data_IF_258276939690
#
_entry.id   IF_258276939690
#
_cell.length_a   1.000
_cell.length_b   1.000
_cell.length_c   1.000
_cell.angle_alpha   90.00
_cell.angle_beta   90.00
_cell.angle_gamma   90.00
#
_symmetry.space_group_name_H-M   'P 1'
#
loop_
_entity.id
_entity.type
_entity.pdbx_description
1 polymer ?
#
# COMPACT_ATOMS: atom_id res chain seq x y z
N UNK A 1 39.63 -23.10 2.96
CA UNK A 1 38.82 -24.16 2.89
C UNK A 1 37.44 -24.00 3.72
N UNK A 2 36.94 -23.06 3.07
CA UNK A 2 35.56 -22.73 2.85
C UNK A 2 34.31 -23.70 3.08
N UNK A 3 33.53 -24.44 3.90
CA UNK A 3 32.29 -25.31 3.41
C UNK A 3 30.99 -24.51 3.24
N UNK A 4 30.60 -24.27 1.99
CA UNK A 4 29.13 -23.88 2.12
C UNK A 4 28.40 -24.77 1.97
N UNK A 5 27.51 -24.78 2.50
CA UNK A 5 26.22 -25.52 3.09
C UNK A 5 25.16 -25.49 1.81
N UNK A 6 24.50 -26.20 0.96
CA UNK A 6 23.60 -26.19 0.26
C UNK A 6 22.30 -26.44 1.00
N UNK A 7 21.37 -25.91 1.44
CA UNK A 7 20.13 -25.55 1.13
C UNK A 7 19.06 -25.60 0.72
N UNK A 8 18.98 -26.93 -0.10
CA UNK A 8 17.95 -27.46 -0.91
C UNK A 8 17.10 -28.42 -0.57
N UNK A 9 16.00 -27.77 -0.29
CA UNK A 9 14.49 -28.54 -0.01
C UNK A 9 13.89 -29.12 -1.30
N UNK A 10 14.41 -30.25 -1.91
CA UNK A 10 13.31 -30.91 -2.82
C UNK A 10 12.22 -31.46 -2.40
N UNK A 11 10.74 -30.23 -3.26
CA UNK A 11 9.06 -31.00 -2.80
C UNK A 11 9.50 -32.34 -3.86
N UNK A 12 9.27 -33.26 -3.38
CA UNK A 12 8.95 -34.72 -4.31
C UNK A 12 7.68 -34.64 -3.95
N UNK A 13 7.30 -34.34 -5.01
CA UNK A 13 5.36 -35.22 -6.01
C UNK A 13 6.25 -36.07 -7.05
N UNK A 14 6.14 -37.46 -6.30
CA UNK A 14 6.21 -38.12 -7.31
C UNK A 14 4.62 -38.62 -8.02
N UNK A 15 4.80 -38.45 -9.20
CA UNK A 15 3.70 -39.40 -10.32
C UNK A 15 4.28 -40.50 -11.15
N UNK A 16 4.39 -41.36 -11.27
CA UNK A 16 4.45 -42.65 -11.90
C UNK A 16 3.53 -42.83 -12.32
N UNK A 17 3.37 -42.85 -14.17
CA UNK A 17 2.65 -43.53 -14.66
C UNK A 17 3.02 -43.86 -16.07
N UNK A 18 3.29 -45.16 -15.70
CA UNK A 18 3.40 -46.04 -16.98
C UNK A 18 3.09 -48.21 -16.35
N UNK A 19 1.98 -48.07 -16.44
CA UNK A 19 1.58 -49.75 -15.91
C UNK A 19 1.46 -50.55 -16.98
N UNK A 20 2.42 -51.18 -17.33
CA UNK A 20 2.76 -52.52 -18.21
C UNK A 20 1.00 -53.31 -18.33
N UNK A 21 0.96 -53.39 -19.67
CA UNK A 21 -0.66 -54.93 -19.46
C UNK A 21 0.04 -55.91 -19.73
N UNK A 22 0.05 -56.84 -19.32
CA UNK A 22 0.42 -58.51 -19.81
C UNK A 22 -1.53 -58.99 -19.98
N UNK A 23 -1.68 -59.45 -21.03
CA UNK A 23 -2.81 -60.30 -20.70
C UNK A 23 -2.45 -61.24 -22.12
N UNK A 24 -2.32 -62.66 -21.93
CA UNK A 24 -2.17 -63.72 -22.52
C UNK A 24 -3.95 -64.46 -22.47
N UNK A 25 -4.45 -64.69 -23.03
CA UNK A 25 -5.64 -66.44 -23.35
C UNK A 25 -6.65 -66.25 -24.47
N UNK A 26 -6.08 -66.66 -25.39
CA UNK A 26 -7.06 -67.89 -26.53
C UNK A 26 -9.04 -67.33 -26.67
N UNK A 27 -8.81 -67.02 -27.31
CA UNK A 27 -10.25 -67.80 -28.39
C UNK A 27 -9.91 -68.08 -30.09
N UNK A 28 -9.34 -68.62 -30.60
CA UNK A 28 -9.35 -68.82 -32.09
C UNK A 28 -10.88 -69.69 -32.17
N UNK A 29 -11.59 -69.25 -33.08
CA UNK A 29 -12.16 -69.86 -34.04
C UNK A 29 -11.57 -69.62 -35.73
N UNK A 30 -11.28 -69.95 -36.44
CA UNK A 30 -10.39 -70.12 -37.55
C UNK A 30 -11.91 -69.73 -38.69
N UNK A 31 -11.68 -68.78 -38.94
CA UNK A 31 -11.74 -68.22 -40.70
C UNK A 31 -10.56 -67.11 -41.03
N UNK A 32 -10.14 -68.06 -42.32
CA UNK A 32 -8.93 -67.30 -43.04
C UNK A 32 -9.64 -66.47 -43.63
N UNK A 33 -9.62 -65.11 -43.70
CA UNK A 33 -9.08 -63.93 -44.75
C UNK A 33 -8.60 -62.69 -44.69
N UNK A 34 -7.60 -63.02 -45.52
CA UNK A 34 -6.06 -62.31 -45.83
C UNK A 34 -6.28 -60.85 -45.96
N UNK A 35 -6.69 -59.87 -45.53
CA UNK A 35 -6.71 -58.86 -45.96
C UNK A 35 -5.81 -58.03 -44.66
N UNK A 36 -4.55 -57.73 -45.35
CA UNK A 36 -3.37 -57.51 -44.86
C UNK A 36 -3.62 -56.14 -44.25
N UNK A 37 -3.66 -55.76 -42.92
CA UNK A 37 -3.34 -54.41 -42.37
C UNK A 37 -2.07 -53.95 -42.44
N UNK A 38 -2.40 -52.78 -43.66
CA UNK A 38 -1.20 -52.22 -43.54
C UNK A 38 -1.02 -51.10 -42.91
N UNK A 39 -0.11 -51.60 -41.96
CA UNK A 39 0.55 -49.97 -40.87
C UNK A 39 1.08 -49.22 -41.59
N UNK A 40 0.71 -48.30 -41.61
CA UNK A 40 1.09 -47.01 -42.24
C UNK A 40 2.11 -46.35 -41.34
N UNK A 41 3.59 -46.93 -41.40
CA UNK A 41 4.63 -46.64 -40.95
C UNK A 41 5.09 -45.16 -41.59
N UNK A 42 4.63 -43.80 -40.61
CA UNK A 42 5.18 -42.91 -41.37
C UNK A 42 6.74 -42.71 -41.09
N UNK A 43 7.59 -43.07 -42.06
CA UNK A 43 9.35 -42.88 -42.16
C UNK A 43 9.23 -41.28 -41.98
N UNK A 44 9.81 -41.16 -40.54
CA UNK A 44 10.26 -40.01 -40.76
C UNK A 44 11.58 -39.55 -41.93
N UNK A 45 11.14 -38.52 -42.92
CA UNK A 45 12.00 -38.13 -43.92
C UNK A 45 12.57 -36.78 -43.12
N UNK A 46 13.94 -36.62 -43.01
CA UNK A 46 14.57 -35.31 -42.55
C UNK A 46 13.84 -34.51 -43.77
N UNK A 47 13.11 -33.32 -43.01
CA UNK A 47 13.17 -31.84 -43.91
C UNK A 47 14.26 -31.52 -44.89
N UNK A 48 14.02 -31.52 -46.17
CA UNK A 48 15.00 -31.48 -47.26
C UNK A 48 15.37 -29.92 -47.01
N UNK A 49 16.76 -30.29 -47.20
CA UNK A 49 17.60 -28.30 -47.46
C UNK A 49 17.12 -27.95 -47.81
N UNK A 50 16.78 -26.25 -48.27
CA UNK A 50 16.29 -25.56 -49.66
C UNK A 50 17.41 -25.79 -50.10
N UNK A 51 16.93 -25.80 -51.43
CA UNK A 51 17.70 -25.71 -52.58
C UNK A 51 18.20 -23.88 -53.12
N UNK A 52 19.51 -24.33 -52.81
CA UNK A 52 20.17 -22.69 -53.35
C UNK A 52 19.23 -21.81 -55.02
N UNK A 53 18.84 -21.07 -55.25
CA UNK A 53 18.73 -20.61 -56.33
C UNK A 53 19.89 -21.04 -57.36
N UNK A 54 19.34 -21.09 -58.81
CA UNK A 54 20.66 -21.45 -59.71
C UNK A 54 21.29 -20.13 -60.00
N UNK A 55 22.23 -20.72 -60.31
CA UNK A 55 23.48 -19.49 -60.81
C UNK A 55 23.08 -18.24 -61.19
N UNK A 56 22.24 -18.61 -63.04
CA UNK A 56 22.23 -18.03 -64.17
C UNK A 56 20.55 -17.67 -64.11
N UNK A 57 19.70 -17.53 -62.81
CA UNK A 57 18.41 -16.71 -63.22
C UNK A 57 18.57 -15.68 -63.86
N UNK A 58 17.54 -15.27 -65.09
CA UNK A 58 17.44 -13.81 -65.22
C UNK A 58 16.45 -12.86 -64.12
N UNK A 59 16.83 -11.86 -64.36
CA UNK A 59 15.87 -11.10 -63.72
C UNK A 59 14.50 -10.72 -63.49
N UNK A 60 13.53 -11.37 -64.45
CA UNK A 60 12.55 -11.16 -65.01
C UNK A 60 12.12 -12.34 -63.77
N UNK A 61 12.99 -13.46 -63.91
CA UNK A 61 12.46 -14.67 -62.75
C UNK A 61 12.49 -14.19 -60.93
N UNK A 62 13.85 -13.38 -61.02
CA UNK A 62 14.29 -12.82 -59.71
C UNK A 62 13.26 -12.14 -59.18
N UNK A 63 12.25 -11.21 -59.92
CA UNK A 63 11.38 -10.15 -59.69
C UNK A 63 9.93 -11.19 -59.05
N UNK A 64 9.98 -11.56 -59.90
CA UNK A 64 8.93 -12.52 -59.19
C UNK A 64 8.50 -13.60 -57.93
N UNK A 65 10.30 -13.69 -57.30
CA UNK A 65 10.22 -14.11 -55.85
C UNK A 65 9.88 -13.33 -55.07
N UNK A 66 9.13 -13.88 -54.30
CA UNK A 66 9.17 -13.01 -52.47
C UNK A 66 10.03 -12.42 -52.69
N UNK A 67 10.57 -10.90 -51.93
CA UNK A 67 11.59 -10.42 -51.09
C UNK A 67 12.25 -10.94 -50.69
N UNK A 68 11.93 -12.01 -49.09
CA UNK A 68 12.61 -12.59 -48.65
C UNK A 68 13.58 -14.02 -49.10
N UNK A 69 13.35 -14.17 -50.50
CA UNK A 69 13.52 -15.00 -50.81
C UNK A 69 14.66 -14.72 -51.99
N UNK A 70 14.82 -13.67 -52.10
CA UNK A 70 15.97 -13.05 -53.30
C UNK A 70 17.56 -13.03 -53.19
N UNK A 71 18.44 -13.05 -53.73
CA UNK A 71 19.57 -13.41 -53.06
C UNK A 71 20.23 -12.01 -52.61
N UNK A 72 19.40 -10.88 -52.53
CA UNK A 72 19.66 -9.66 -51.84
C UNK A 72 18.07 -9.11 -51.17
N UNK A 73 17.75 -9.45 -50.24
CA UNK A 73 16.68 -9.64 -49.32
C UNK A 73 16.51 -8.27 -49.11
N UNK A 74 15.90 -7.32 -49.37
CA UNK A 74 15.61 -5.58 -48.90
C UNK A 74 14.61 -6.40 -47.95
N UNK A 75 15.57 -5.89 -46.54
CA UNK A 75 14.69 -5.85 -45.90
C UNK A 75 13.89 -4.55 -44.99
N UNK A 76 12.52 -5.07 -45.61
CA UNK A 76 11.86 -3.41 -44.62
C UNK A 76 12.04 -3.04 -43.30
N UNK A 77 12.70 -2.20 -43.01
CA UNK A 77 12.56 -1.71 -41.47
C UNK A 77 11.56 -1.59 -41.10
N UNK A 78 11.28 -2.48 -40.05
CA UNK A 78 9.45 -2.34 -39.09
C UNK A 78 9.92 -0.55 -38.16
N UNK A 79 8.79 0.25 -38.83
CA UNK A 79 9.07 1.55 -37.87
C UNK A 79 8.43 1.05 -36.77
N UNK A 80 9.28 1.23 -35.58
CA UNK A 80 8.79 1.23 -33.98
C UNK A 80 8.46 2.65 -34.05
N UNK A 81 7.19 2.71 -33.43
CA UNK A 81 6.83 4.60 -33.19
C UNK A 81 7.46 4.58 -31.76
N UNK A 82 8.07 5.23 -31.45
CA UNK A 82 8.56 5.92 -30.20
C UNK A 82 7.68 6.17 -28.78
N UNK A 83 8.08 5.98 -27.61
CA UNK A 83 7.60 5.06 -26.78
C UNK A 83 6.04 6.85 -26.46
N UNK A 84 5.09 6.49 -25.48
CA UNK A 84 4.43 7.86 -25.38
C UNK A 84 5.53 8.84 -23.98
N UNK A 85 5.65 9.93 -24.03
CA UNK A 85 6.22 10.55 -23.00
C UNK A 85 6.50 10.11 -21.28
N UNK A 86 7.03 9.78 -20.81
CA UNK A 86 7.04 9.52 -19.28
C UNK A 86 5.99 10.45 -18.35
N UNK A 87 5.38 9.57 -17.59
CA UNK A 87 4.85 9.97 -16.26
C UNK A 87 5.66 11.76 -16.60
N UNK A 88 5.23 12.77 -15.81
CA UNK A 88 5.10 14.02 -15.49
C UNK A 88 5.71 13.96 -13.63
N UNK A 89 5.48 12.94 -13.18
CA UNK A 89 6.02 12.36 -11.83
C UNK A 89 6.14 11.30 -11.93
N UNK A 90 7.53 10.97 -10.62
CA UNK A 90 7.50 9.89 -10.23
C UNK A 90 7.00 8.93 -9.08
N UNK A 91 6.55 10.12 -8.60
CA UNK A 91 5.74 9.11 -7.50
C UNK A 91 4.57 10.10 -7.53
N UNK A 92 3.41 9.72 -8.50
CA UNK A 92 2.13 10.73 -8.09
C UNK A 92 1.66 10.36 -6.68
N UNK A 93 1.54 9.59 -5.62
CA UNK A 93 0.91 9.66 -4.85
C UNK A 93 0.93 10.65 -3.70
N UNK A 94 3.26 10.97 -3.72
CA UNK A 94 3.34 11.80 -2.69
C UNK A 94 3.02 13.18 -3.22
N UNK A 95 2.67 13.65 -4.53
CA UNK A 95 2.35 14.78 -4.63
C UNK A 95 1.03 14.94 -4.37
N UNK A 96 -0.11 13.93 -4.58
CA UNK A 96 -1.71 13.96 -4.05
C UNK A 96 -1.70 14.52 -2.70
N UNK A 97 -0.47 13.43 -1.60
CA UNK A 97 -0.19 14.26 -0.72
C UNK A 97 -0.20 15.73 -0.13
N UNK A 98 0.79 15.63 -0.75
CA UNK A 98 1.32 16.94 -0.36
C UNK A 98 -0.12 18.32 -0.91
N UNK A 99 -0.53 17.98 -2.36
CA UNK A 99 -1.62 18.95 -2.31
C UNK A 99 -2.65 18.71 -1.58
N UNK A 100 -2.93 17.81 -1.34
CA UNK A 100 -4.11 17.65 0.10
C UNK A 100 -3.54 18.80 0.96
N UNK A 101 -2.16 18.13 1.45
CA UNK A 101 -2.10 18.81 2.76
C UNK A 101 -2.17 19.83 2.75
N UNK A 102 -1.36 20.51 1.35
CA UNK A 102 -1.63 22.16 1.43
C UNK A 102 -2.97 23.03 1.24
N UNK A 103 -4.11 21.69 1.13
CA UNK A 103 -5.24 22.48 1.31
C UNK A 103 -5.70 22.49 2.40
N UNK A 104 -5.40 21.25 3.26
CA UNK A 104 -6.09 21.28 4.34
C UNK A 104 -5.30 21.75 5.68
N UNK A 105 -4.01 22.57 5.38
CA UNK A 105 -3.41 23.03 6.04
C UNK A 105 -2.07 23.79 5.75
N UNK A 106 -2.44 25.02 5.50
CA UNK A 106 -2.02 26.22 4.91
C UNK A 106 -0.85 26.69 5.18
N UNK A 107 -0.87 26.47 6.92
CA UNK A 107 -0.40 27.61 7.69
C UNK A 107 1.18 26.20 7.96
N UNK A 108 0.63 25.19 7.80
CA UNK A 108 1.79 24.13 8.58
C UNK A 108 1.70 23.60 10.19
N UNK A 109 0.87 24.35 10.60
CA UNK A 109 0.84 24.51 12.17
C UNK A 109 0.02 22.80 12.33
N UNK A 110 -1.02 22.24 11.92
CA UNK A 110 -0.81 21.42 12.62
C UNK A 110 0.01 20.16 12.19
N UNK A 111 0.38 20.09 11.38
CA UNK A 111 1.55 19.44 10.54
C UNK A 111 2.69 19.12 11.76
N UNK A 112 3.28 20.61 11.70
CA UNK A 112 3.95 20.71 12.92
C UNK A 112 3.86 20.56 15.23
N UNK A 113 2.69 20.77 14.60
CA UNK A 113 2.13 20.02 16.62
C UNK A 113 1.76 18.54 16.45
N UNK A 114 1.80 17.92 15.54
CA UNK A 114 1.61 16.42 15.86
C UNK A 114 2.92 15.24 14.95
N UNK A 115 4.10 16.39 14.40
CA UNK A 115 5.30 15.89 13.79
C UNK A 115 6.35 15.67 15.37
N UNK A 116 6.22 15.12 15.97
CA UNK A 116 7.18 14.49 17.11
C UNK A 116 8.81 13.85 16.51
N UNK A 117 8.74 14.32 15.72
CA UNK A 117 10.05 13.52 14.92
C UNK A 117 10.94 14.73 14.67
N UNK A 118 10.12 16.01 14.38
CA UNK A 118 10.60 17.35 13.47
C UNK A 118 10.91 18.66 14.72
N UNK A 119 9.68 18.15 15.67
CA UNK A 119 9.64 19.48 16.07
C UNK A 119 9.72 19.13 18.28
N UNK A 120 10.41 19.43 18.42
CA UNK A 120 10.42 19.15 20.32
C UNK A 120 9.08 19.65 20.86
N UNK A 121 8.23 20.75 20.70
CA UNK A 121 7.30 21.62 21.10
C UNK A 121 5.89 20.06 20.74
N UNK A 122 5.69 19.54 19.41
CA UNK A 122 5.12 18.66 19.58
C UNK A 122 4.32 18.44 20.54
N UNK A 123 3.32 17.38 20.36
CA UNK A 123 2.17 16.66 21.12
C UNK A 123 2.92 15.19 21.43
N UNK A 124 3.03 14.99 22.51
CA UNK A 124 3.34 13.98 23.20
C UNK A 124 2.40 12.63 23.17
N UNK A 125 2.89 11.44 23.45
CA UNK A 125 1.85 10.81 24.20
C UNK A 125 2.03 10.89 25.51
N UNK A 126 0.79 10.73 26.19
CA UNK A 126 0.44 11.26 27.70
C UNK A 126 -0.11 12.85 27.42
N UNK A 127 0.28 13.17 27.08
CA UNK A 127 -0.30 15.16 27.10
C UNK A 127 -1.99 15.02 27.55
N UNK A 128 -2.16 16.57 27.88
CA UNK A 128 -3.60 16.34 27.69
C UNK A 128 -3.75 17.17 26.89
N UNK A 129 -4.56 16.99 25.82
CA UNK A 129 -4.98 18.18 24.54
C UNK A 129 -6.88 18.47 24.59
N UNK A 130 -7.12 19.53 24.38
CA UNK A 130 -8.23 19.91 24.41
C UNK A 130 -8.34 20.41 22.49
N UNK A 131 -9.31 19.37 22.25
CA UNK A 131 -9.93 19.94 20.80
C UNK A 131 -11.35 20.41 20.88
N UNK A 132 -11.16 21.84 19.91
CA UNK A 132 -12.27 22.29 19.64
C UNK A 132 -12.78 21.88 18.18
N UNK A 133 -14.23 21.12 18.06
CA UNK A 133 -14.68 20.79 16.91
C UNK A 133 -15.03 22.30 15.97
N UNK A 134 -15.42 22.39 14.66
CA UNK A 134 -16.19 23.72 14.18
C UNK A 134 -17.59 23.62 14.81
N UNK A 135 -18.41 22.66 14.90
CA UNK A 135 -19.36 21.93 14.98
C UNK A 135 -19.70 21.47 16.61
N UNK A 136 -20.20 21.07 17.49
CA UNK A 136 -20.26 20.39 18.75
C UNK A 136 -19.62 20.58 20.05
N UNK A 137 -19.46 19.94 20.85
CA UNK A 137 -18.87 20.44 22.30
C UNK A 137 -17.53 19.50 22.10
N UNK A 138 -16.06 20.80 22.79
CA UNK A 138 -15.13 20.42 22.60
C UNK A 138 -14.70 19.27 23.63
N UNK A 139 -13.74 18.23 23.28
CA UNK A 139 -13.02 16.69 24.24
C UNK A 139 -12.04 17.30 24.34
N UNK A 140 -11.70 17.00 25.67
CA UNK A 140 -10.70 17.19 26.40
C UNK A 140 -10.44 15.74 26.57
N UNK A 141 -9.15 15.08 26.29
CA UNK A 141 -8.54 14.29 27.34
C UNK A 141 -7.05 13.94 27.07
N UNK A 142 -6.75 12.64 27.65
CA UNK A 142 -5.27 11.89 27.54
C UNK A 142 -4.94 11.66 26.28
N UNK A 143 -3.93 12.07 25.82
CA UNK A 143 -3.41 11.25 24.34
C UNK A 143 -2.90 9.93 24.30
N UNK A 144 -3.72 8.75 24.30
CA UNK A 144 -2.75 7.17 24.82
C UNK A 144 -2.08 7.01 22.92
N UNK A 145 -2.62 7.72 21.74
CA UNK A 145 -1.58 7.24 20.82
C UNK A 145 -1.26 8.08 19.59
N UNK A 146 -0.72 8.16 18.78
CA UNK A 146 -0.60 9.29 17.86
C UNK A 146 -0.24 7.71 16.64
N UNK A 147 -1.16 8.13 15.53
CA UNK A 147 -0.62 7.47 14.36
C UNK A 147 -0.14 8.13 13.05
N UNK A 148 0.80 8.40 12.64
CA UNK A 148 1.19 9.51 11.78
C UNK A 148 1.23 8.45 9.85
N UNK A 149 -0.03 8.85 9.48
CA UNK A 149 0.05 8.63 8.40
C UNK A 149 -0.70 9.30 6.64
N UNK A 150 0.31 10.42 6.86
CA UNK A 150 0.33 11.70 5.99
C UNK A 150 -0.88 12.01 6.66
N UNK A 151 -1.75 12.48 5.51
CA UNK A 151 -3.09 13.29 5.51
C UNK A 151 -4.41 12.25 6.66
N UNK A 152 -3.85 10.99 6.70
CA UNK A 152 -4.65 10.26 7.59
C UNK A 152 -4.21 10.21 8.98
N UNK A 153 -3.47 10.98 9.26
CA UNK A 153 -2.72 11.31 10.76
C UNK A 153 -4.21 11.66 11.42
N UNK A 154 -3.42 10.62 13.00
CA UNK A 154 -4.81 10.80 13.76
C UNK A 154 -4.30 10.48 15.26
N UNK A 155 -4.74 10.57 16.35
CA UNK A 155 -4.63 10.76 17.86
C UNK A 155 -5.72 9.69 18.27
N UNK A 156 -5.76 9.70 19.66
CA UNK A 156 -6.79 8.59 20.46
C UNK A 156 -6.99 9.57 21.56
N UNK A 157 -7.18 10.14 21.86
CA UNK A 157 -7.61 11.08 22.99
C UNK A 157 -8.62 9.92 24.20
N UNK A 158 -8.33 9.80 25.61
CA UNK A 158 -9.44 9.22 26.79
C UNK A 158 -9.50 9.80 27.55
N UNK A 159 -10.87 10.15 28.41
CA UNK A 159 -11.30 10.84 29.25
C UNK A 159 -12.43 10.12 29.92
N UNK A 160 -12.27 10.39 31.39
CA UNK A 160 -13.87 9.97 31.81
C UNK A 160 -14.62 10.48 32.29
N UNK A 161 -16.01 10.78 31.54
CA UNK A 161 -17.00 11.52 31.63
C UNK A 161 -17.72 11.13 32.66
N UNK A 162 -18.12 11.98 33.15
CA UNK A 162 -18.98 11.55 34.46
C UNK A 162 -18.26 9.97 35.29
N UNK A 163 -19.01 9.46 35.40
CA UNK A 163 -18.22 7.62 35.43
C UNK A 163 -17.50 6.78 34.41
N UNK A 164 -18.03 7.30 33.24
CA UNK A 164 -17.92 6.50 32.02
C UNK A 164 -16.50 6.85 31.47
N UNK A 165 -15.61 5.44 30.81
CA UNK A 165 -14.22 6.01 30.09
C UNK A 165 -15.05 6.02 28.96
N UNK A 166 -14.91 7.59 28.07
CA UNK A 166 -15.06 7.87 26.94
C UNK A 166 -13.17 7.61 26.54
N UNK A 167 -13.48 7.07 24.56
CA UNK A 167 -12.16 7.56 24.10
C UNK A 167 -12.62 7.97 22.35
N UNK A 168 -11.78 8.73 22.42
CA UNK A 168 -12.03 9.26 20.33
C UNK A 168 -10.98 9.58 20.08
N UNK A 169 -11.34 9.16 18.85
CA UNK A 169 -9.98 9.03 17.94
C UNK A 169 -10.14 10.49 16.75
N UNK A 170 -9.72 11.43 16.61
CA UNK A 170 -9.53 12.24 15.53
C UNK A 170 -8.43 12.43 14.93
N UNK A 171 -9.10 12.64 13.72
CA UNK A 171 -7.67 13.00 12.42
C UNK A 171 -7.62 14.34 12.59
N UNK A 172 -5.95 14.84 12.65
CA UNK A 172 -5.43 15.92 12.92
C UNK A 172 -6.23 16.61 11.30
N UNK A 173 -5.73 16.82 10.30
CA UNK A 173 -6.05 17.20 8.73
C UNK A 173 -8.31 17.68 8.39
N UNK A 174 -9.18 17.09 9.48
CA UNK A 174 -9.95 16.55 9.35
C UNK A 174 -10.41 18.24 9.29
N UNK A 175 -11.17 19.42 8.47
CA UNK A 175 -11.79 20.50 8.55
C UNK A 175 -12.69 20.48 9.34
N UNK A 176 -13.54 19.53 10.47
CA UNK A 176 -14.19 19.77 11.44
C UNK A 176 -13.67 20.02 12.72
N UNK A 177 -12.01 19.93 12.64
CA UNK A 177 -11.20 20.31 14.07
C UNK A 177 -10.93 21.98 13.47
N UNK A 178 -11.04 22.46 14.33
CA UNK A 178 -10.73 24.00 14.39
C UNK A 178 -9.19 23.64 15.09
N UNK A 179 -9.07 23.90 16.49
CA UNK A 179 -7.95 23.66 17.39
C UNK A 179 -7.92 22.90 18.10
N UNK A 180 -6.34 22.63 18.57
CA UNK A 180 -5.50 21.22 19.27
C UNK A 180 -4.52 22.05 19.75
N UNK A 181 -5.45 22.46 21.24
CA UNK A 181 -4.34 22.97 22.49
C UNK A 181 -4.04 21.84 23.65
N UNK A 182 -2.58 22.31 23.67
CA UNK A 182 -2.02 21.29 24.87
C UNK A 182 -2.31 22.23 26.30
N UNK A 183 -3.09 21.11 26.66
CA UNK A 183 -3.92 21.94 28.12
C UNK A 183 -2.43 21.71 29.10
N UNK A 184 -2.06 20.34 29.52
CA UNK A 184 -1.13 20.05 30.31
C UNK A 184 0.12 19.44 29.73
N UNK A 185 1.33 19.42 29.33
CA UNK A 185 2.24 18.33 29.21
C UNK A 185 2.70 17.09 30.43
N UNK A 186 2.59 15.71 29.37
CA UNK A 186 3.01 14.61 30.83
C UNK A 186 4.28 15.41 31.40
N UNK A 187 4.38 15.19 33.06
CA UNK A 187 5.59 15.71 33.90
C UNK A 187 6.59 14.85 33.50
N UNK A 188 6.95 12.91 32.93
CA UNK A 188 7.76 12.68 32.56
C UNK A 188 7.35 12.03 31.04
N UNK A 189 8.34 12.02 30.43
CA UNK A 189 8.08 11.50 28.51
C UNK A 189 7.68 9.69 29.23
N UNK A 190 6.49 9.25 28.46
CA UNK A 190 5.93 7.94 28.84
C UNK A 190 7.04 7.58 27.72
N UNK A 191 7.34 5.65 28.09
CA UNK A 191 8.47 4.84 28.03
C UNK A 191 7.86 4.17 26.35
N UNK A 192 6.47 4.18 26.42
CA UNK A 192 6.08 3.08 25.24
C UNK A 192 5.07 4.46 24.68
N UNK A 193 5.11 4.27 23.16
CA UNK A 193 4.57 4.72 21.93
C UNK A 193 2.73 5.03 21.79
N UNK A 194 2.61 3.95 22.52
CA UNK A 194 1.34 3.47 22.71
C UNK A 194 0.65 3.37 24.02
N UNK A 195 -0.03 4.16 25.00
CA UNK A 195 -0.81 3.97 26.53
C UNK A 195 -1.66 3.35 26.67
N UNK A 196 -2.65 2.26 25.90
CA UNK A 196 -3.54 1.73 26.36
C UNK A 196 -3.73 0.74 27.49
N UNK A 197 -2.53 0.69 27.96
CA UNK A 197 -2.32 0.74 29.65
C UNK A 197 -3.24 1.18 30.75
N UNK A 198 -3.33 2.50 30.24
CA UNK A 198 -4.50 3.51 30.86
C UNK A 198 -5.54 3.06 30.88
N UNK A 199 -6.04 2.11 29.75
CA UNK A 199 -7.95 1.78 30.13
C UNK A 199 -7.73 0.56 31.60
N UNK A 200 -6.78 0.62 32.21
CA UNK A 200 -6.60 -0.24 33.47
C UNK A 200 -6.94 0.92 34.29
N UNK A 201 -8.30 0.59 35.22
CA UNK A 201 -8.14 1.41 36.74
C UNK A 201 -7.25 2.05 37.54
N UNK A 202 -6.02 1.30 37.82
CA UNK A 202 -4.62 1.37 38.41
C UNK A 202 -3.46 2.33 37.56
N UNK A 203 -4.00 2.92 36.35
CA UNK A 203 -3.30 3.67 35.46
C UNK A 203 -4.03 4.81 35.07
N UNK A 204 -5.25 4.59 34.96
CA UNK A 204 -6.10 5.78 34.50
C UNK A 204 -6.19 7.22 35.16
N UNK A 205 -6.25 8.10 34.15
CA UNK A 205 -6.19 9.40 35.03
C UNK A 205 -7.55 9.92 35.25
N UNK A 206 -8.47 9.23 35.01
CA UNK A 206 -9.46 9.79 35.77
C UNK A 206 -10.38 10.73 34.68
N UNK A 207 -11.14 11.40 35.23
CA UNK A 207 -11.59 12.94 34.45
C UNK A 207 -10.38 13.73 34.87
N UNK A 208 -10.41 14.92 33.37
CA UNK A 208 -9.76 15.53 32.79
C UNK A 208 -10.20 16.87 33.15
N UNK A 209 -11.11 17.21 33.53
CA UNK A 209 -12.63 18.14 33.21
C UNK A 209 -11.74 19.52 33.80
N UNK A 210 -11.24 19.34 35.60
CA UNK A 210 -11.14 20.48 36.39
C UNK A 210 -9.45 20.94 36.06
N UNK A 211 -8.61 19.52 35.40
CA UNK A 211 -7.38 20.43 34.55
C UNK A 211 -7.98 21.46 33.47
N UNK A 212 -8.70 21.28 32.78
CA UNK A 212 -9.40 22.13 31.66
C UNK A 212 -9.57 23.47 32.16
N UNK A 213 -10.74 23.17 33.33
CA UNK A 213 -11.16 24.55 34.10
C UNK A 213 -9.99 25.43 34.25
N UNK A 214 -9.25 24.75 34.60
CA UNK A 214 -7.74 25.67 35.50
C UNK A 214 -7.23 26.13 34.27
N UNK A 215 -7.08 25.63 33.37
CA UNK A 215 -6.17 25.56 31.90
C UNK A 215 -7.15 27.33 31.21
N UNK A 216 -7.81 27.11 31.36
CA UNK A 216 -9.22 27.83 30.52
C UNK A 216 -9.10 28.92 30.98
N UNK A 217 -9.19 29.15 32.31
CA UNK A 217 -9.08 30.55 33.65
C UNK A 217 -8.17 31.18 33.56
N UNK A 218 -6.79 30.22 33.46
CA UNK A 218 -5.53 31.00 33.30
C UNK A 218 -5.46 31.79 32.01
N UNK A 219 -5.93 31.06 30.82
CA UNK A 219 -6.04 31.35 29.36
C UNK A 219 -7.03 32.71 29.26
N UNK A 220 -7.99 33.29 30.15
CA UNK A 220 -8.51 34.26 29.93
C UNK A 220 -7.69 35.20 30.73
N UNK A 221 -7.41 35.33 31.94
CA UNK A 221 -6.51 36.20 32.59
C UNK A 221 -5.37 36.39 31.90
N UNK A 222 -4.80 35.65 31.52
CA UNK A 222 -3.33 35.82 30.31
C UNK A 222 -3.75 37.11 29.44
N UNK A 223 -5.32 36.61 28.49
CA UNK A 223 -5.44 37.30 26.86
C UNK A 223 -6.56 38.55 27.52
N UNK A 224 -6.53 39.11 29.06
CA UNK A 224 -7.05 40.21 29.37
C UNK A 224 -8.44 40.69 28.80
N UNK A 225 -9.19 39.59 28.40
CA UNK A 225 -10.71 39.77 27.45
C UNK A 225 -11.45 39.42 28.61
N UNK A 226 -11.78 40.46 29.19
CA UNK A 226 -12.90 40.38 30.34
C UNK A 226 -14.21 40.14 29.58
N UNK A 227 -14.59 38.80 30.00
CA UNK A 227 -16.14 38.40 29.67
C UNK A 227 -16.94 39.46 29.62
N UNK A 228 -17.59 40.08 28.43
CA UNK A 228 -18.46 41.15 28.30
C UNK A 228 -20.07 41.15 29.60
N UNK A 229 -19.57 41.40 30.27
CA UNK A 229 -20.89 41.48 31.24
C UNK A 229 -22.28 41.17 30.65
N UNK A 230 -22.86 40.53 30.89
CA UNK A 230 -24.32 41.03 30.74
C UNK A 230 -24.88 42.21 31.16
N UNK A 231 -25.25 42.56 29.80
CA UNK A 231 -25.84 44.28 30.32
C UNK A 231 -27.66 43.34 31.01
N UNK A 232 -27.35 43.79 32.38
CA UNK A 232 -29.20 43.95 32.68
C UNK A 232 -29.54 44.56 32.31
N UNK A 233 -30.67 44.31 31.17
CA UNK A 233 -31.48 45.01 30.71
C UNK A 233 -32.72 45.01 31.69
N UNK A 234 -32.98 46.23 32.37
CA UNK A 234 -33.94 46.42 33.38
C UNK A 234 -35.31 46.51 32.46
#
# INVERSE_FOLDING_TARGET
>A
MASSSPILQQLGCFRSLLLKPQSLSSTTTTVNNQIGRRALSTVYSAKPEPKPLPKNLPEQFLRQLPLRMRPNPERKERKIPPPPPAPQCKDPVNAVQEAQLAQLDPTGERRALFDYRRSPRSVKVGDILRVTFKNGDPFSGVCLSIRLRGVDTSFLLRNQLTRVGVEMSIKVFSPNVESVEIVQRAEKRKRRARLYYMRKPKHDMGSVENLVANYLRQKRSLTGKRGGGQTKRR
#
